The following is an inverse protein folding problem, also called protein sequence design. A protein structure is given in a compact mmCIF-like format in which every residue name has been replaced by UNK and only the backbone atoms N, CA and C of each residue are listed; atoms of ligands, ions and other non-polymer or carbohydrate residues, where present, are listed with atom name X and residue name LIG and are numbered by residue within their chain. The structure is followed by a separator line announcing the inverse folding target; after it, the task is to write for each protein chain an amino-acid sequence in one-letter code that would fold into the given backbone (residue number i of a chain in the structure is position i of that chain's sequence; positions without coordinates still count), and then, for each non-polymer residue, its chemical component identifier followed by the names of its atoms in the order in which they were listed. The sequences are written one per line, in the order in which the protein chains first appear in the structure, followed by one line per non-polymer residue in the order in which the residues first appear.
data_IF_158061148837
#
_entry.id   IF_158061148837
#
_cell.length_a   1.000
_cell.length_b   1.000
_cell.length_c   1.000
_cell.angle_alpha   90.00
_cell.angle_beta   90.00
_cell.angle_gamma   90.00
#
_symmetry.space_group_name_H-M   'P 1'
#
loop_
_entity.id
_entity.type
_entity.pdbx_description
1 polymer ?
#
# COMPACT_ATOMS: atom_id res chain seq x y z
N UNK A 1 -20.35 -9.39 11.66
CA UNK A 1 -20.43 -7.92 11.46
C UNK A 1 -20.16 -7.61 13.42
N UNK A 2 -21.40 -8.56 13.98
CA UNK A 2 -21.41 -8.00 15.85
C UNK A 2 -19.84 -8.95 16.43
N UNK A 3 -19.53 -9.92 16.39
CA UNK A 3 -18.42 -10.47 16.40
C UNK A 3 -16.99 -9.50 16.30
N UNK A 4 -17.04 -8.75 15.06
CA UNK A 4 -16.09 -7.91 14.61
C UNK A 4 -16.42 -6.83 15.32
N UNK A 5 -17.12 -6.27 15.50
CA UNK A 5 -17.44 -4.94 16.38
C UNK A 5 -16.58 -5.13 17.72
N UNK A 6 -17.53 -6.11 18.39
CA UNK A 6 -17.20 -6.23 19.58
C UNK A 6 -15.82 -6.04 19.61
N UNK A 7 -14.84 -7.32 18.85
CA UNK A 7 -13.39 -7.03 18.82
C UNK A 7 -12.66 -5.66 18.45
N UNK A 8 -13.48 -4.98 17.88
CA UNK A 8 -12.61 -4.20 17.06
C UNK A 8 -13.13 -2.58 18.73
N UNK A 9 -13.86 -2.64 19.48
CA UNK A 9 -14.53 -1.87 20.39
C UNK A 9 -13.35 -2.37 21.40
N UNK A 10 -12.90 -3.45 21.46
CA UNK A 10 -12.07 -3.89 22.82
C UNK A 10 -10.48 -3.32 22.45
N UNK A 11 -10.32 -3.73 21.12
CA UNK A 11 -9.05 -3.01 20.37
C UNK A 11 -8.95 -1.36 21.04
N UNK A 12 -9.98 -0.68 20.49
CA UNK A 12 -10.22 0.59 20.58
C UNK A 12 -9.92 0.84 22.02
N UNK A 13 -10.31 -0.03 23.10
CA UNK A 13 -9.67 0.33 24.57
C UNK A 13 -8.55 0.48 24.89
N UNK A 14 -7.79 -0.78 24.10
CA UNK A 14 -6.69 -1.10 24.17
C UNK A 14 -5.61 -0.16 23.52
N UNK A 15 -6.05 0.14 22.27
CA UNK A 15 -5.16 1.30 21.52
C UNK A 15 -6.16 2.51 20.99
N UNK A 16 -6.05 3.16 22.37
CA UNK A 16 -7.40 4.17 22.42
C UNK A 16 -6.72 5.38 21.30
N UNK A 17 -7.39 6.33 20.52
CA UNK A 17 -6.93 7.52 19.99
C UNK A 17 -6.67 8.69 20.79
N UNK A 18 -6.40 8.80 22.14
CA UNK A 18 -6.18 10.26 23.25
C UNK A 18 -4.64 9.76 23.51
N UNK A 19 -4.17 8.17 23.31
CA UNK A 19 -2.53 7.92 23.69
C UNK A 19 -1.96 7.96 21.76
N UNK A 20 -2.68 8.36 20.80
CA UNK A 20 -2.22 8.76 19.46
C UNK A 20 -1.87 7.65 18.53
N UNK A 21 -3.35 6.64 18.65
CA UNK A 21 -2.84 5.36 17.92
C UNK A 21 -4.06 5.58 17.22
N UNK A 22 -4.23 5.32 15.51
CA UNK A 22 -5.82 5.21 14.98
C UNK A 22 -5.44 3.32 14.29
N UNK A 23 -6.49 3.15 14.18
CA UNK A 23 -6.66 1.67 13.79
C UNK A 23 -7.66 1.59 12.33
N UNK A 24 -7.11 0.48 11.44
CA UNK A 24 -8.34 1.07 10.10
C UNK A 24 -7.88 -0.63 9.78
N UNK A 25 -9.20 -1.10 9.36
CA UNK A 25 -9.89 -2.28 8.91
C UNK A 25 -9.45 -2.82 7.90
N UNK A 26 -9.20 -3.49 7.16
CA UNK A 26 -9.17 -4.38 6.29
C UNK A 26 -8.90 -5.57 5.94
N UNK A 27 -9.41 -6.31 4.63
CA UNK A 27 -9.36 -8.16 4.50
C UNK A 27 -7.70 -8.04 4.27
N UNK A 28 -7.57 -9.27 4.48
CA UNK A 28 -5.96 -9.84 4.31
C UNK A 28 -6.33 -9.94 2.03
N UNK A 29 -7.10 -10.49 1.86
CA UNK A 29 -7.24 -10.39 0.33
C UNK A 29 -7.04 -8.75 -0.16
N UNK A 30 -7.45 -8.16 0.23
CA UNK A 30 -7.66 -6.74 0.02
C UNK A 30 -5.83 -6.32 -0.49
N UNK A 31 -5.13 -6.69 0.71
CA UNK A 31 -3.79 -6.61 0.81
C UNK A 31 -3.09 -7.60 0.03
N UNK A 32 -3.56 -9.10 -0.54
CA UNK A 32 -2.79 -9.65 -1.00
C UNK A 32 -3.12 -9.05 -2.63
N UNK A 33 -4.17 -8.61 -3.51
CA UNK A 33 -4.30 -8.53 -4.60
C UNK A 33 -3.24 -7.38 -4.62
N UNK A 34 -2.96 -6.49 -3.85
CA UNK A 34 -1.71 -5.51 -4.34
C UNK A 34 -0.25 -6.13 -4.15
N UNK A 35 -0.21 -6.89 -3.30
CA UNK A 35 1.14 -7.54 -2.72
C UNK A 35 1.91 -8.78 -3.97
N UNK A 36 2.90 -8.62 -4.08
CA UNK A 36 3.46 -9.68 -5.51
C UNK A 36 3.46 -10.60 -3.94
N UNK A 37 3.80 -11.79 -5.44
CA UNK A 37 3.20 -13.34 -4.52
C UNK A 37 4.87 -13.62 -3.04
N UNK A 38 5.94 -12.66 -2.81
CA UNK A 38 6.31 -12.83 -2.27
C UNK A 38 6.01 -12.32 -0.61
N UNK A 39 5.02 -11.58 -0.88
CA UNK A 39 4.66 -10.24 0.23
C UNK A 39 3.04 -11.07 0.81
N UNK A 40 2.83 -12.28 0.00
CA UNK A 40 1.31 -12.39 0.55
C UNK A 40 1.35 -13.06 1.59
N UNK A 41 -0.12 -12.39 2.41
CA UNK A 41 0.02 -13.18 3.92
C UNK A 41 -1.27 -14.01 3.51
N UNK A 42 -0.89 -15.44 4.05
CA UNK A 42 -1.25 -16.63 3.87
C UNK A 42 -2.58 -16.98 4.84
N UNK A 43 -3.56 -16.01 4.81
CA UNK A 43 -4.78 -16.07 5.31
C UNK A 43 -6.11 -16.53 4.36
N UNK A 44 -7.29 -16.45 4.78
CA UNK A 44 -8.47 -16.56 3.76
C UNK A 44 -8.73 -15.08 3.45
N UNK A 45 -9.11 -14.63 2.02
CA UNK A 45 -9.11 -13.16 1.56
C UNK A 45 -9.91 -12.80 2.03
N UNK A 46 -11.19 -13.43 3.74
CA UNK A 46 -12.49 -12.30 3.95
C UNK A 46 -11.56 -12.47 5.80
N UNK A 47 -9.88 -12.91 6.05
CA UNK A 47 -9.40 -12.87 7.40
C UNK A 47 -9.60 -11.10 7.47
N UNK A 48 -9.87 -11.18 9.02
CA UNK A 48 -9.88 -9.45 9.48
C UNK A 48 -8.46 -9.20 9.46
N UNK A 49 -7.93 -7.98 9.35
CA UNK A 49 -6.52 -7.22 9.38
C UNK A 49 -6.62 -6.01 10.30
N UNK A 50 -5.68 -5.54 10.68
CA UNK A 50 -6.35 -4.12 11.30
C UNK A 50 -4.82 -3.79 11.08
N UNK A 51 -4.25 -2.33 10.31
CA UNK A 51 -3.43 -1.68 10.55
C UNK A 51 -3.35 -0.76 11.56
N UNK A 52 -2.55 -0.71 12.62
CA UNK A 52 -2.07 0.23 13.63
C UNK A 52 -1.14 1.13 13.02
N UNK A 53 -1.52 2.38 12.93
CA UNK A 53 -0.82 3.54 13.38
C UNK A 53 -0.46 4.61 14.41
N UNK A 54 1.05 5.15 14.45
CA UNK A 54 1.04 6.05 16.10
C UNK A 54 0.90 7.72 15.10
N UNK A 55 -0.23 8.31 15.66
CA UNK A 55 -0.09 9.95 15.45
C UNK A 55 0.38 10.92 16.13
N UNK A 56 0.72 11.87 15.72
CA UNK A 56 1.81 12.91 16.16
C UNK A 56 1.75 13.10 17.92
N UNK A 57 0.35 13.09 18.39
CA UNK A 57 -0.02 13.11 19.86
C UNK A 57 0.63 11.81 20.61
N UNK A 58 1.02 10.72 19.93
CA UNK A 58 2.04 9.50 20.61
C UNK A 58 2.92 9.77 21.89
N UNK A 59 3.81 10.85 20.81
CA UNK A 59 5.31 10.92 21.41
C UNK A 59 5.34 11.49 22.83
N UNK A 60 4.40 12.43 22.98
CA UNK A 60 4.27 13.26 24.52
C UNK A 60 3.67 13.08 24.71
N UNK A 61 1.70 12.16 25.19
CA UNK A 61 1.02 11.48 25.77
C UNK A 61 1.48 10.16 25.83
N UNK A 62 2.15 9.52 25.18
CA UNK A 62 1.98 8.17 25.58
C UNK A 62 3.62 7.59 25.53
N UNK A 63 4.83 8.04 24.97
CA UNK A 63 5.73 7.40 24.46
C UNK A 63 6.63 8.45 26.17
N UNK A 64 6.69 9.65 26.59
CA UNK A 64 7.53 10.03 27.16
C UNK A 64 6.93 9.47 28.95
N UNK A 65 5.99 9.24 28.92
CA UNK A 65 5.46 8.61 30.58
C UNK A 65 5.60 7.52 30.36
N UNK A 66 5.66 6.64 29.09
CA UNK A 66 6.20 5.35 29.94
C UNK A 66 7.62 5.13 29.81
N UNK A 67 8.36 6.01 29.07
CA UNK A 67 9.96 5.89 29.00
C UNK A 67 10.45 6.70 30.58
N UNK A 68 9.97 7.69 31.00
CA UNK A 68 10.27 8.04 32.41
C UNK A 68 9.31 6.70 33.33
N UNK A 69 8.62 5.99 32.99
CA UNK A 69 7.83 4.92 34.26
C UNK A 69 9.07 3.99 33.95
N UNK A 70 10.23 4.09 33.08
CA UNK A 70 11.48 3.03 32.89
C UNK A 70 12.35 3.25 33.69
N UNK A 71 12.57 3.88 34.52
CA UNK A 71 13.69 4.55 35.22
C UNK A 71 13.30 4.29 36.26
N UNK A 72 14.62 3.39 36.84
CA UNK A 72 14.83 2.73 37.91
C UNK A 72 14.99 4.10 39.44
N UNK A 73 14.42 4.09 40.61
CA UNK A 73 15.09 4.70 41.63
C UNK A 73 16.59 4.86 41.32
N UNK A 74 16.92 6.25 41.70
CA UNK A 74 18.70 5.94 41.32
C UNK A 74 19.31 5.71 40.00
N UNK A 75 18.43 5.58 38.97
CA UNK A 75 19.46 5.08 37.70
C UNK A 75 19.22 6.39 36.77
N UNK A 76 20.48 6.43 36.50
CA UNK A 76 21.03 7.26 35.29
C UNK A 76 20.47 7.43 34.13
N UNK A 77 20.12 8.30 32.99
CA UNK A 77 19.62 8.18 31.71
C UNK A 77 20.37 7.43 31.02
N UNK A 78 21.78 7.03 31.05
CA UNK A 78 22.58 6.63 30.49
C UNK A 78 22.44 5.17 30.67
N UNK A 79 22.60 4.63 31.98
CA UNK A 79 22.30 3.41 32.38
C UNK A 79 20.91 3.06 31.63
N UNK A 80 19.61 3.67 31.91
CA UNK A 80 18.84 3.64 31.21
C UNK A 80 18.87 3.25 30.09
N UNK A 81 19.52 3.80 29.06
CA UNK A 81 19.68 4.21 27.65
C UNK A 81 20.18 2.13 27.27
N UNK A 82 20.95 1.87 28.24
CA UNK A 82 21.72 0.56 27.94
C UNK A 82 21.23 -0.53 27.87
N UNK A 83 19.76 -0.10 28.84
CA UNK A 83 18.38 -1.49 28.63
C UNK A 83 17.89 -1.33 27.35
N UNK A 84 17.95 -0.48 26.23
CA UNK A 84 17.29 -0.58 25.13
C UNK A 84 18.44 -0.88 24.47
N UNK A 85 18.68 -1.85 24.14
CA UNK A 85 19.34 -2.75 23.13
C UNK A 85 18.99 -2.06 21.71
N UNK A 86 17.29 -2.70 21.44
CA UNK A 86 16.77 -2.26 20.05
C UNK A 86 16.05 -0.68 20.51
N UNK A 87 16.29 0.00 20.75
CA UNK A 87 15.94 1.07 20.58
C UNK A 87 14.33 1.33 21.81
N UNK A 88 14.21 2.33 22.24
CA UNK A 88 13.28 2.28 23.79
C UNK A 88 11.82 2.23 22.95
N UNK A 89 11.64 2.67 21.67
CA UNK A 89 10.43 2.95 20.16
C UNK A 89 10.09 1.60 20.35
N UNK A 90 11.27 0.55 19.76
CA UNK A 90 11.08 -0.80 19.49
C UNK A 90 10.34 -1.90 20.73
N UNK A 91 10.90 -1.34 22.09
CA UNK A 91 10.83 -2.25 23.06
C UNK A 91 9.21 -1.71 23.93
N UNK A 92 8.78 -0.33 23.63
CA UNK A 92 7.40 0.13 23.65
C UNK A 92 6.37 -0.75 23.12
N UNK A 93 6.56 -0.60 21.55
CA UNK A 93 5.60 -1.25 20.97
C UNK A 93 5.41 -2.86 21.16
N UNK A 94 6.59 -3.47 20.96
CA UNK A 94 6.96 -4.65 21.41
C UNK A 94 5.98 -5.42 22.76
N UNK A 95 5.95 -4.29 23.85
CA UNK A 95 5.40 -4.59 24.78
C UNK A 95 3.88 -4.16 24.95
N UNK A 96 3.35 -3.21 24.44
CA UNK A 96 2.37 -2.55 24.26
C UNK A 96 1.81 -3.96 23.45
N UNK A 97 1.84 -4.14 21.94
CA UNK A 97 1.31 -5.14 21.44
C UNK A 97 1.30 -6.96 22.11
N UNK A 98 2.17 -7.01 22.90
CA UNK A 98 1.92 -8.08 23.60
C UNK A 98 0.90 -8.13 24.58
N UNK A 99 0.68 -6.71 25.41
CA UNK A 99 -0.73 -6.20 26.06
C UNK A 99 -1.59 -6.70 24.96
N UNK A 100 -2.12 -6.10 24.07
CA UNK A 100 -2.65 -6.21 22.85
C UNK A 100 -3.14 -7.93 22.68
N UNK A 101 -2.56 -8.57 22.51
CA UNK A 101 -2.40 -10.04 22.50
C UNK A 101 -3.10 -10.59 23.94
N UNK A 102 -2.55 -9.99 24.81
CA UNK A 102 -3.67 -10.52 26.19
C UNK A 102 -4.88 -10.21 26.26
N UNK A 103 -4.78 -9.14 25.87
CA UNK A 103 -6.70 -8.26 25.91
C UNK A 103 -7.39 -9.03 24.89
N UNK A 104 -6.87 -9.55 24.24
CA UNK A 104 -7.66 -10.16 22.99
C UNK A 104 -7.92 -11.68 23.03
N UNK A 105 -7.42 -12.29 24.15
CA UNK A 105 -8.39 -13.58 24.63
C UNK A 105 -9.70 -13.60 25.20
N UNK A 106 -10.13 -14.69 25.22
CA UNK A 106 -9.38 -16.22 23.88
C UNK A 106 -9.20 -16.04 22.37
N UNK A 107 -9.57 -15.50 21.62
CA UNK A 107 -9.20 -14.54 20.26
C UNK A 107 -8.05 -13.99 19.92
N UNK A 108 -7.74 -15.60 18.75
CA UNK A 108 -6.24 -15.28 18.68
C UNK A 108 -5.67 -14.24 17.53
N UNK A 109 -4.71 -13.59 17.62
CA UNK A 109 -4.19 -12.26 16.95
C UNK A 109 -3.00 -12.29 16.71
N UNK A 110 -2.07 -12.66 15.55
CA UNK A 110 -0.79 -12.41 15.01
C UNK A 110 -0.81 -10.90 14.55
N UNK A 111 0.45 -10.47 15.25
CA UNK A 111 1.09 -9.03 15.14
C UNK A 111 2.29 -9.17 14.60
N UNK A 112 1.94 -8.54 13.75
CA UNK A 112 3.51 -7.67 12.54
C UNK A 112 3.47 -6.68 12.38
N UNK A 113 4.94 -6.53 12.92
CA UNK A 113 5.32 -5.22 13.01
C UNK A 113 6.18 -4.35 11.70
N UNK A 114 6.01 -3.53 12.06
CA UNK A 114 7.13 -2.77 10.99
C UNK A 114 8.14 -2.81 10.76
N UNK A 115 8.78 -3.26 11.84
CA UNK A 115 10.36 -3.70 12.04
C UNK A 115 10.63 -5.27 11.87
N UNK A 116 9.63 -6.31 11.41
CA UNK A 116 9.54 -7.28 11.52
C UNK A 116 10.27 -7.67 9.90
N UNK A 117 10.75 -8.73 9.91
CA UNK A 117 11.89 -9.31 8.92
C UNK A 117 11.60 -10.83 8.87
N UNK A 118 12.08 -11.18 7.88
CA UNK A 118 12.18 -12.73 7.42
C UNK A 118 13.63 -13.02 7.53
N UNK A 119 13.34 -14.16 7.21
CA UNK A 119 15.24 -14.94 7.28
C UNK A 119 16.33 -14.05 6.25
N UNK A 120 15.57 -14.03 5.35
CA UNK A 120 15.98 -13.54 4.13
C UNK A 120 16.06 -11.75 4.07
N UNK A 121 15.94 -10.96 5.25
CA UNK A 121 15.84 -10.45 5.18
C UNK A 121 14.53 -8.92 4.42
N UNK A 122 13.77 -9.75 3.90
CA UNK A 122 12.65 -9.11 3.52
C UNK A 122 11.49 -8.24 4.94
N UNK A 123 10.66 -7.47 4.80
CA UNK A 123 9.67 -7.10 5.47
C UNK A 123 8.90 -8.44 5.53
N UNK A 124 8.38 -8.87 6.45
CA UNK A 124 7.03 -9.54 6.97
C UNK A 124 5.98 -9.37 5.85
N UNK A 125 5.65 -7.99 6.05
CA UNK A 125 4.60 -7.19 5.54
C UNK A 125 4.51 -5.94 4.83
N UNK A 126 3.55 -5.50 4.22
CA UNK A 126 4.31 -4.28 3.61
C UNK A 126 3.25 -3.07 4.23
N UNK A 127 4.01 -1.92 4.58
CA UNK A 127 3.06 -1.26 5.79
C UNK A 127 2.19 -0.46 5.05
N UNK A 128 3.08 0.15 3.73
CA UNK A 128 1.66 1.05 2.89
C UNK A 128 1.11 0.88 2.01
N UNK A 129 0.70 -0.61 2.08
CA UNK A 129 -0.05 -1.44 1.02
C UNK A 129 -0.95 -1.68 1.94
N UNK A 130 -1.33 -1.96 3.53
CA UNK A 130 -1.69 -1.96 4.25
C UNK A 130 -2.31 -0.51 4.27
N UNK A 131 -2.16 0.62 5.05
CA UNK A 131 -2.54 1.99 4.89
C UNK A 131 -3.24 2.34 4.08
N UNK A 132 -2.39 1.62 2.43
CA UNK A 132 -3.73 2.03 1.54
C UNK A 132 -4.82 1.31 1.35
N UNK A 133 -5.06 -0.09 1.61
CA UNK A 133 -6.02 -1.09 1.63
C UNK A 133 -7.18 -0.60 2.27
N UNK A 134 -6.56 -0.36 3.58
CA UNK A 134 -7.33 0.44 4.88
C UNK A 134 -8.02 1.17 4.62
N UNK A 135 -7.55 2.20 3.56
CA UNK A 135 -8.51 3.62 3.65
C UNK A 135 -7.51 5.13 4.75
N UNK A 136 -6.67 4.09 5.45
CA UNK A 136 -5.70 5.21 6.47
C UNK A 136 -4.92 6.18 5.32
N UNK A 137 -4.01 5.88 4.86
CA UNK A 137 -3.24 6.58 4.01
C UNK A 137 -3.10 6.50 2.44
N UNK A 138 -3.12 7.32 1.91
CA UNK A 138 -2.60 7.19 0.47
C UNK A 138 -1.55 7.02 -0.12
N UNK A 139 -1.38 5.54 -0.73
CA UNK A 139 0.27 5.61 -1.07
C UNK A 139 0.72 6.11 -2.31
N UNK A 140 1.47 7.28 -2.54
CA UNK A 140 2.17 7.77 -3.34
C UNK A 140 3.38 6.85 -3.90
N UNK A 141 3.46 5.95 -5.23
CA UNK A 141 4.61 5.20 -5.70
C UNK A 141 5.41 6.27 -6.64
N UNK A 142 6.60 5.94 -6.63
CA UNK A 142 7.40 6.94 -7.44
C UNK A 142 6.71 6.65 -8.80
N UNK A 143 6.51 7.57 -10.50
CA UNK A 143 6.17 7.54 -11.46
C UNK A 143 6.47 6.35 -12.05
N UNK A 144 8.11 5.94 -11.85
CA UNK A 144 8.55 5.08 -13.03
C UNK A 144 7.68 3.26 -12.24
N UNK A 145 7.43 3.20 -10.49
CA UNK A 145 6.80 1.99 -10.25
C UNK A 145 4.80 2.67 -10.68
N UNK A 146 4.64 3.94 -11.18
CA UNK A 146 3.32 3.83 -11.20
C UNK A 146 2.44 3.54 -12.44
N UNK A 147 3.47 3.63 -13.82
CA UNK A 147 3.38 2.97 -15.21
C UNK A 147 3.25 2.10 -15.01
N UNK A 148 3.59 0.63 -14.12
CA UNK A 148 3.54 -0.54 -13.92
C UNK A 148 2.03 -0.94 -13.87
N UNK A 149 1.16 0.05 -12.74
CA UNK A 149 0.03 0.00 -11.95
C UNK A 149 -0.97 0.24 -13.01
N UNK A 150 -0.93 1.00 -13.49
CA UNK A 150 -1.98 1.97 -14.69
C UNK A 150 -2.24 0.61 -15.78
N UNK A 151 -1.87 -0.37 -15.93
CA UNK A 151 -2.07 -1.14 -16.85
C UNK A 151 -2.62 -2.13 -16.10
N UNK A 152 -2.95 -2.58 -14.98
CA UNK A 152 -3.22 -3.74 -13.88
C UNK A 152 -4.46 -3.00 -13.34
N UNK A 153 -4.66 -1.44 -13.07
CA UNK A 153 -5.50 -0.96 -12.83
C UNK A 153 -6.93 -0.88 -13.96
N UNK A 154 -6.50 -0.40 -15.49
CA UNK A 154 -7.56 -0.61 -16.44
C UNK A 154 -7.80 -1.88 -16.82
N UNK A 155 -6.72 -2.96 -16.52
CA UNK A 155 -7.99 -3.88 -16.87
C UNK A 155 -8.78 -4.48 -15.57
N UNK A 156 -9.26 -3.82 -14.52
CA UNK A 156 -10.02 -4.44 -13.57
C UNK A 156 -11.04 -3.56 -13.44
N UNK A 157 -10.97 -2.32 -14.02
CA UNK A 157 -12.13 -1.08 -14.46
C UNK A 157 -12.68 -1.58 -15.66
N UNK A 158 -12.59 -2.44 -16.25
CA UNK A 158 -13.49 -3.04 -17.47
C UNK A 158 -14.28 -4.35 -17.26
N UNK A 159 -14.09 -5.00 -15.97
CA UNK A 159 -14.45 -5.97 -15.49
C UNK A 159 -16.18 -5.68 -14.96
N UNK A 160 -15.57 -4.36 -14.25
CA UNK A 160 -16.64 -3.51 -13.38
C UNK A 160 -17.56 -3.16 -14.04
N UNK A 161 -17.61 -2.66 -15.04
CA UNK A 161 -18.81 -2.34 -16.11
C UNK A 161 -19.18 -3.55 -17.28
N UNK A 162 -18.56 -4.60 -17.07
CA UNK A 162 -19.17 -5.83 -17.90
C UNK A 162 -20.37 -6.12 -16.81
N UNK A 163 -20.16 -6.40 -15.11
CA UNK A 163 -20.73 -7.37 -14.20
C UNK A 163 -22.32 -6.65 -14.19
N UNK A 164 -22.26 -5.10 -14.53
CA UNK A 164 -24.18 -4.09 -14.75
C UNK A 164 -24.99 -4.40 -15.33
N UNK A 165 -25.26 -5.60 -16.45
CA UNK A 165 -26.50 -5.59 -17.35
C UNK A 165 -26.50 -6.91 -17.53
N UNK A 166 -27.38 -7.50 -16.94
CA UNK A 166 -28.45 -8.53 -17.20
C UNK A 166 -29.82 -8.05 -16.13
N UNK A 167 -30.41 -7.25 -16.62
CA UNK A 167 -32.07 -7.56 -16.64
C UNK A 167 -32.76 -7.16 -17.31
N UNK A 168 -34.02 -7.47 -18.13
CA UNK A 168 -35.12 -6.78 -18.29
C UNK A 168 -35.14 -6.40 -20.05
N UNK A 169 -36.00 -7.04 -20.75
CA UNK A 169 -36.16 -6.47 -22.28
C UNK A 169 -36.60 -4.76 -22.54
N UNK A 170 -36.78 -4.34 -23.80
CA UNK A 170 -37.45 -3.83 -24.63
C UNK A 170 -37.63 -2.35 -24.76
N UNK A 171 -36.90 -1.61 -26.14
CA UNK A 171 -37.03 -1.19 -27.30
C UNK A 171 -36.98 0.75 -26.65
N UNK A 172 -36.02 1.03 -27.24
CA UNK A 172 -36.25 2.71 -26.89
C UNK A 172 -34.99 3.06 -27.70
N UNK A 173 -34.80 3.71 -28.87
CA UNK A 173 -33.90 4.84 -30.01
C UNK A 173 -33.89 5.83 -28.73
N UNK A 174 -32.48 6.32 -28.18
CA UNK A 174 -32.08 7.47 -28.24
C UNK A 174 -30.82 7.60 -28.41
N UNK A 175 -30.36 8.60 -29.44
CA UNK A 175 -29.28 9.32 -29.77
C UNK A 175 -28.24 9.67 -28.24
N UNK A 176 -27.18 9.45 -28.18
CA UNK A 176 -26.76 10.53 -27.07
C UNK A 176 -25.23 10.06 -27.04
N UNK A 177 -24.23 10.96 -27.87
CA UNK A 177 -22.83 10.41 -27.87
C UNK A 177 -21.83 11.37 -26.64
N UNK A 178 -20.70 10.04 -26.61
CA UNK A 178 -20.15 10.56 -25.37
C UNK A 178 -18.68 9.87 -25.72
N UNK A 179 -17.99 10.15 -26.75
CA UNK A 179 -16.70 9.74 -26.90
C UNK A 179 -16.16 10.46 -25.99
N UNK A 180 -14.83 10.08 -25.39
CA UNK A 180 -13.83 10.72 -25.05
C UNK A 180 -12.65 9.88 -26.21
N UNK A 181 -12.13 11.05 -26.91
CA UNK A 181 -11.11 11.08 -28.04
C UNK A 181 -9.69 11.03 -27.44
N UNK A 182 -9.60 9.91 -27.34
CA UNK A 182 -7.69 10.17 -27.14
C UNK A 182 -7.32 10.10 -28.91
N UNK A 183 -6.84 11.16 -29.20
CA UNK A 183 -6.31 11.40 -30.36
C UNK A 183 -5.27 10.68 -30.53
N UNK A 184 -5.00 9.63 -31.73
CA UNK A 184 -4.07 9.10 -31.68
C UNK A 184 -3.83 9.51 -33.92
N UNK A 185 -3.15 10.63 -34.02
CA UNK A 185 -2.83 11.26 -34.83
C UNK A 185 -2.58 9.79 -35.94
N UNK A 186 -3.63 8.91 -36.83
CA UNK A 186 -2.90 8.14 -38.13
C UNK A 186 -3.26 9.01 -39.09
N UNK A 187 -2.63 9.76 -39.60
CA UNK A 187 -2.49 10.18 -41.06
C UNK A 187 -2.65 9.07 -42.09
N UNK A 188 -3.69 9.39 -42.91
CA UNK A 188 -3.57 8.48 -44.05
C UNK A 188 -3.61 7.31 -44.43
N UNK A 189 -5.27 6.65 -44.99
CA UNK A 189 -5.12 5.63 -45.78
C UNK A 189 -7.01 5.41 -45.84
N UNK A 190 -7.31 6.12 -47.11
CA UNK A 190 -8.63 5.97 -47.44
C UNK A 190 -9.31 4.96 -47.95
N UNK A 191 -10.00 4.20 -47.21
CA UNK A 191 -10.55 2.59 -47.58
C UNK A 191 -11.92 2.61 -46.74
N UNK A 192 -12.88 1.73 -47.32
CA UNK A 192 -14.59 1.93 -47.00
C UNK A 192 -14.91 1.12 -45.52
N UNK A 193 -15.12 1.52 -45.44
CA UNK A 193 -17.10 1.14 -44.19
C UNK A 193 -16.09 0.22 -43.73
N UNK A 194 -16.55 0.35 -42.28
CA UNK A 194 -16.30 -0.41 -40.93
C UNK A 194 -17.43 -1.34 -39.98
N UNK A 195 -18.66 -1.34 -40.77
CA UNK A 195 -19.20 -2.00 -39.80
C UNK A 195 -19.61 -3.07 -40.32
N UNK A 196 -19.39 -3.85 -41.33
CA UNK A 196 -19.63 -4.94 -41.88
C UNK A 196 -18.88 -5.97 -41.53
N UNK A 197 -17.65 -5.74 -41.05
CA UNK A 197 -16.38 -6.44 -40.47
C UNK A 197 -16.47 -7.13 -38.94
N UNK A 198 -17.53 -6.57 -38.45
CA UNK A 198 -17.33 -6.99 -36.91
C UNK A 198 -17.96 -8.62 -36.47
N UNK A 199 -19.08 -9.11 -37.14
CA UNK A 199 -19.94 -10.22 -36.78
C UNK A 199 -18.90 -11.27 -37.59
N UNK A 200 -17.37 -11.48 -38.07
CA UNK A 200 -17.33 -12.91 -38.69
C UNK A 200 -16.09 -13.20 -37.68
N UNK A 201 -15.55 -12.46 -36.85
CA UNK A 201 -15.20 -12.50 -35.81
C UNK A 201 -14.81 -12.78 -34.27
N UNK A 202 -15.87 -13.82 -34.17
CA UNK A 202 -16.48 -14.57 -33.06
C UNK A 202 -16.44 -16.36 -33.44
N UNK A 203 -16.14 -16.55 -34.51
CA UNK A 203 -15.87 -17.89 -34.34
C UNK A 203 -14.96 -18.47 -34.33
N UNK A 204 -14.57 -19.66 -33.16
CA UNK A 204 -13.44 -19.69 -32.35
C UNK A 204 -13.33 -21.14 -33.17
N UNK A 205 -14.14 -21.85 -33.85
CA UNK A 205 -14.00 -23.11 -34.74
C UNK A 205 -13.28 -23.02 -35.82
N UNK A 206 -13.54 -21.49 -36.49
CA UNK A 206 -12.97 -21.53 -37.77
C UNK A 206 -11.63 -21.23 -38.42
N UNK A 207 -11.23 -20.11 -36.78
CA UNK A 207 -9.77 -20.02 -36.64
C UNK A 207 -8.68 -20.97 -36.73
N UNK A 208 -9.37 -21.88 -35.41
CA UNK A 208 -8.76 -23.19 -35.19
C UNK A 208 -8.61 -24.55 -36.37
N UNK A 209 -9.60 -24.70 -37.21
CA UNK A 209 -9.54 -25.42 -38.38
C UNK A 209 -8.18 -24.78 -40.17
N UNK A 210 -7.99 -23.36 -39.88
CA UNK A 210 -7.47 -22.59 -41.12
C UNK A 210 -5.87 -22.78 -40.15
N UNK A 211 -5.88 -22.53 -38.83
CA UNK A 211 -4.28 -22.97 -38.48
C UNK A 211 -3.72 -24.59 -38.39
N UNK A 212 -4.81 -25.40 -38.23
CA UNK A 212 -4.53 -26.97 -38.31
C UNK A 212 -4.48 -27.06 -39.72
N UNK A 213 -4.18 -26.69 -40.84
CA UNK A 213 -4.68 -26.57 -41.82
C UNK A 213 -2.92 -26.50 -42.63
N UNK A 214 -2.04 -25.34 -41.87
CA UNK A 214 -0.92 -25.19 -42.31
C UNK A 214 0.40 -25.20 -41.65
N UNK A 215 0.31 -26.37 -41.03
CA UNK A 215 1.94 -27.43 -40.97
C UNK A 215 1.81 -28.42 -39.70
N UNK A 216 2.38 -29.73 -39.69
CA UNK A 216 2.22 -30.49 -38.31
C UNK A 216 3.06 -29.73 -37.11
N UNK A 217 2.79 -28.73 -36.67
CA UNK A 217 2.66 -27.84 -35.25
C UNK A 217 1.99 -27.82 -34.60
N UNK A 218 2.12 -28.17 -33.66
CA UNK A 218 1.08 -28.20 -32.39
C UNK A 218 0.74 -26.42 -31.99
N UNK A 219 -0.17 -25.36 -32.36
CA UNK A 219 -0.29 -24.56 -32.43
C UNK A 219 -1.17 -24.09 -31.34
N UNK A 220 -0.60 -23.24 -30.43
CA UNK A 220 -1.92 -22.97 -29.23
C UNK A 220 -2.30 -21.54 -29.54
N UNK A 221 -3.67 -20.86 -29.58
CA UNK A 221 -3.87 -19.79 -29.86
C UNK A 221 -4.47 -19.41 -28.52
N UNK A 222 -3.66 -17.98 -28.31
CA UNK A 222 -4.13 -17.65 -26.99
C UNK A 222 -4.77 -15.96 -27.50
N UNK A 223 -5.93 -14.80 -26.73
CA UNK A 223 -6.06 -14.18 -27.22
C UNK A 223 -6.08 -13.22 -25.78
N UNK A 224 -6.06 -11.97 -26.19
CA UNK A 224 -6.10 -10.67 -24.93
C UNK A 224 -7.18 -10.88 -24.21
N UNK A 225 -7.95 -11.68 -24.18
CA UNK A 225 -9.45 -11.99 -23.35
C UNK A 225 -9.24 -13.44 -22.85
N UNK A 226 -8.18 -14.11 -22.65
CA UNK A 226 -8.15 -15.40 -22.26
C UNK A 226 -7.23 -15.28 -20.95
N UNK A 227 -8.55 -15.72 -19.75
CA UNK A 227 -8.21 -15.56 -18.67
C UNK A 227 -8.18 -17.10 -17.85
N UNK A 228 -7.16 -16.86 -16.94
CA UNK A 228 -7.17 -18.38 -16.18
C UNK A 228 -8.08 -18.49 -14.86
N UNK A 229 -8.22 -19.44 -14.25
CA UNK A 229 -8.89 -19.81 -13.29
C UNK A 229 -9.04 -18.87 -12.26
N UNK A 230 -7.82 -17.92 -11.94
CA UNK A 230 -7.89 -17.13 -10.75
C UNK A 230 -7.92 -15.75 -11.37
N UNK A 231 -9.06 -15.30 -12.62
CA UNK A 231 -9.39 -14.43 -14.06
C UNK A 231 -8.11 -13.49 -13.90
N UNK A 232 -7.00 -14.05 -13.56
CA UNK A 232 -5.95 -13.08 -14.50
C UNK A 232 -5.41 -13.68 -15.93
N UNK A 233 -5.35 -12.54 -16.91
CA UNK A 233 -4.44 -12.98 -18.25
C UNK A 233 -4.27 -14.21 -18.35
N UNK A 234 -4.06 -14.59 -19.68
CA UNK A 234 -3.55 -16.03 -19.61
C UNK A 234 -2.21 -15.45 -20.53
N UNK A 235 -2.15 -14.09 -21.02
CA UNK A 235 -1.16 -13.79 -21.95
C UNK A 235 -0.81 -12.02 -21.61
N UNK A 236 -0.23 -11.43 -21.51
CA UNK A 236 0.06 -10.13 -21.55
C UNK A 236 0.75 -9.76 -23.41
N UNK A 237 -0.82 -9.35 -23.82
CA UNK A 237 -0.42 -9.15 -25.36
C UNK A 237 1.10 -7.74 -25.36
N UNK A 238 0.88 -7.01 -24.58
CA UNK A 238 2.14 -5.90 -24.56
C UNK A 238 3.52 -6.22 -24.23
N UNK A 239 3.63 -7.39 -23.87
CA UNK A 239 4.81 -8.24 -23.67
C UNK A 239 5.72 -8.63 -24.43
N UNK A 240 3.68 -9.46 -25.26
CA UNK A 240 4.15 -10.08 -26.80
C UNK A 240 4.72 -9.48 -27.63
N UNK A 241 4.12 -8.41 -27.78
CA UNK A 241 4.45 -7.38 -28.84
C UNK A 241 5.87 -7.14 -28.90
N UNK A 242 6.45 -6.57 -27.61
CA UNK A 242 7.94 -6.06 -27.47
C UNK A 242 9.09 -7.28 -27.66
N UNK A 243 8.31 -8.53 -27.11
CA UNK A 243 9.58 -9.43 -27.61
C UNK A 243 9.49 -9.74 -29.13
N UNK A 244 8.25 -9.87 -29.22
CA UNK A 244 8.33 -10.36 -31.04
C UNK A 244 8.59 -8.93 -31.99
N UNK A 245 9.15 -7.96 -31.22
CA UNK A 245 9.59 -6.94 -32.17
C UNK A 245 8.82 -5.70 -32.44
N UNK A 246 7.36 -6.37 -32.55
CA UNK A 246 6.40 -5.42 -33.14
C UNK A 246 5.58 -4.01 -32.51
N UNK A 247 6.55 -4.01 -30.73
CA UNK A 247 5.83 -2.68 -30.32
C UNK A 247 7.14 -2.39 -29.01
N UNK A 248 7.70 -1.59 -28.80
CA UNK A 248 8.46 -1.25 -27.75
C UNK A 248 7.86 -0.80 -26.44
N UNK A 249 7.80 -1.82 -25.87
CA UNK A 249 6.97 -1.91 -24.56
C UNK A 249 8.49 -1.04 -23.48
N UNK A 250 7.81 0.23 -23.66
CA UNK A 250 8.31 1.48 -22.09
C UNK A 250 7.59 0.71 -21.12
N UNK A 251 9.09 0.04 -20.50
CA UNK A 251 9.43 -0.07 -19.08
C UNK A 251 9.91 1.08 -18.65
N UNK A 252 9.60 1.59 -17.58
CA UNK A 252 10.70 2.67 -16.88
C UNK A 252 12.20 2.02 -16.92
N UNK A 253 13.22 2.43 -17.38
CA UNK A 253 14.42 2.08 -17.04
C UNK A 253 14.61 1.58 -15.63
N UNK A 254 15.40 0.62 -15.42
CA UNK A 254 15.32 -0.01 -13.84
C UNK A 254 16.49 0.86 -13.18
N UNK A 255 16.87 1.53 -13.75
CA UNK A 255 17.80 2.63 -13.30
C UNK A 255 17.10 3.79 -12.72
N UNK A 256 15.99 4.14 -12.78
CA UNK A 256 15.58 5.21 -12.93
C UNK A 256 14.20 5.44 -11.74
N UNK A 257 14.68 3.68 -11.34
CA UNK A 257 14.16 3.41 -10.13
C UNK A 257 15.20 3.28 -8.74
N UNK A 258 16.15 3.53 -9.41
CA UNK A 258 17.37 3.56 -8.23
C UNK A 258 17.85 5.23 -8.36
N UNK A 259 18.76 5.36 -7.45
CA UNK A 259 19.52 6.68 -7.31
C UNK A 259 20.46 6.84 -6.19
N UNK A 260 21.91 7.25 -6.71
CA UNK A 260 22.98 7.36 -6.36
C UNK A 260 22.69 8.34 -4.55
N UNK A 261 23.09 7.19 -3.47
CA UNK A 261 22.63 9.00 -2.07
C UNK A 261 23.94 9.35 -1.79
N UNK A 262 24.09 11.04 -2.08
CA UNK A 262 25.24 11.17 -1.72
C UNK A 262 25.89 11.72 -0.85
N UNK A 263 25.30 10.94 0.39
CA UNK A 263 25.96 10.80 1.93
C UNK A 263 26.63 9.85 2.03
N UNK A 264 25.86 8.74 1.73
CA UNK A 264 26.14 7.28 1.86
C UNK A 264 26.92 6.51 0.96
N UNK A 265 26.48 7.20 -0.74
CA UNK A 265 27.39 6.51 -1.65
C UNK A 265 27.12 5.38 -2.39
N UNK A 266 25.34 5.15 -2.09
CA UNK A 266 25.06 3.73 -2.14
C UNK A 266 24.24 3.66 -2.94
N UNK A 267 24.26 3.11 -3.84
CA UNK A 267 22.78 3.07 -4.94
C UNK A 267 21.74 2.84 -4.00
N UNK A 268 20.42 3.34 -4.06
CA UNK A 268 19.40 3.44 -3.45
C UNK A 268 17.89 3.39 -4.21
N UNK A 269 17.00 2.32 -4.11
CA UNK A 269 15.48 2.40 -4.77
C UNK A 269 15.15 3.54 -3.90
N UNK A 270 14.21 4.33 -5.03
CA UNK A 270 12.96 5.57 -4.99
C UNK A 270 12.10 4.49 -4.17
N UNK A 271 11.94 4.74 -2.85
CA UNK A 271 10.69 4.86 -2.03
C UNK A 271 9.34 5.46 -2.40
N UNK A 272 8.38 5.00 -2.28
CA UNK A 272 7.14 5.42 -2.07
C UNK A 272 6.59 6.26 -1.02
N UNK A 273 5.79 6.79 -0.34
CA UNK A 273 5.67 7.78 0.51
C UNK A 273 4.10 7.39 0.55
N UNK A 274 3.62 7.15 2.00
CA UNK A 274 2.17 7.55 2.65
C UNK A 274 1.51 9.02 3.05
N UNK A 275 0.58 9.32 2.37
CA UNK A 275 0.21 10.68 3.28
C UNK A 275 -1.22 10.33 3.73
N UNK A 276 -1.21 10.51 5.47
CA UNK A 276 -2.72 10.85 6.05
C UNK A 276 -3.29 11.89 5.66
N UNK A 277 -4.94 11.91 5.47
CA UNK A 277 -5.50 12.46 5.79
C UNK A 277 -5.70 14.27 6.49
N UNK A 278 -5.24 13.53 7.58
CA UNK A 278 -5.33 14.32 8.78
C UNK A 278 -3.66 14.84 9.16
N UNK A 279 -2.74 13.95 8.92
CA UNK A 279 -1.33 14.43 9.39
C UNK A 279 -0.36 14.32 8.10
N UNK A 280 -0.81 14.28 7.14
CA UNK A 280 0.38 14.36 5.85
C UNK A 280 1.30 13.30 6.29
N UNK A 281 2.50 13.62 6.28
CA UNK A 281 3.57 12.84 6.87
C UNK A 281 4.08 12.58 8.36
N UNK A 282 3.68 13.17 9.08
CA UNK A 282 3.29 12.90 10.60
C UNK A 282 2.70 12.06 11.25
N UNK A 283 2.69 10.79 10.66
CA UNK A 283 2.49 9.41 11.63
C UNK A 283 3.80 8.65 11.05
N UNK A 284 3.04 7.32 11.73
CA UNK A 284 3.90 6.04 11.40
C UNK A 284 3.15 4.92 11.39
N UNK A 285 3.15 4.01 10.51
CA UNK A 285 2.90 2.60 10.79
C UNK A 285 3.63 2.03 11.67
N UNK A 286 2.83 1.17 12.53
CA UNK A 286 3.45 0.40 14.12
C UNK A 286 2.75 -1.42 13.59
N UNK A 287 1.52 -2.03 13.46
CA UNK A 287 1.90 -3.16 13.65
C UNK A 287 0.59 -3.33 12.54
N UNK A 288 0.51 -4.68 11.70
CA UNK A 288 -0.96 -5.44 11.22
C UNK A 288 -0.76 -6.23 12.55
N UNK A 289 -2.72 -6.12 12.93
CA UNK A 289 -2.78 -7.20 13.90
C UNK A 289 -4.06 -8.31 12.80
N UNK A 290 -3.38 -9.74 12.37
CA UNK A 290 -4.57 -10.21 11.88
C UNK A 290 -4.96 -11.31 12.64
N UNK A 291 -6.56 -11.52 12.43
CA UNK A 291 -7.49 -12.46 13.33
C UNK A 291 -7.98 -13.52 12.33
N UNK A 292 -6.91 -14.60 12.09
CA UNK A 292 -6.99 -15.95 11.62
C UNK A 292 -8.62 -16.16 11.88
N UNK A 293 -9.16 -16.25 12.85
CA UNK A 293 -10.43 -16.95 12.66
C UNK A 293 -11.88 -15.87 13.09
N UNK A 294 -11.05 -14.52 12.44
CA UNK A 294 -12.86 -13.42 11.91
C UNK A 294 -12.28 -13.45 10.73
N UNK A 295 -14.00 -13.64 10.39
CA UNK A 295 -13.66 -13.01 8.73
C UNK A 295 -14.76 -11.92 8.71
N UNK A 296 -14.53 -11.17 7.95
CA UNK A 296 -15.25 -10.09 7.48
C UNK A 296 -16.32 -10.46 6.35
N UNK A 297 -17.78 -9.93 6.28
CA UNK A 297 -18.22 -10.48 5.36
C UNK A 297 -17.85 -10.19 3.95
N UNK A 298 -18.48 -11.14 3.04
CA UNK A 298 -18.04 -10.42 1.29
C UNK A 298 -18.26 -9.62 1.34
N UNK A 299 -19.47 -8.63 1.26
CA UNK A 299 -19.79 -7.30 0.81
C UNK A 299 -18.75 -6.27 1.55
N UNK A 300 -18.37 -6.68 2.95
CA UNK A 300 -17.49 -5.38 3.50
C UNK A 300 -16.51 -5.01 2.22
N UNK A 301 -16.77 -3.72 2.32
CA UNK A 301 -15.18 -3.35 1.28
C UNK A 301 -14.85 -1.73 2.30
N UNK A 302 -13.36 -1.63 2.05
CA UNK A 302 -12.66 -0.94 2.59
C UNK A 302 -13.05 0.86 2.11
N UNK A 303 -12.65 1.62 2.79
CA UNK A 303 -13.03 2.97 2.71
C UNK A 303 -11.46 3.53 1.14
N UNK A 304 -11.96 4.25 0.53
CA UNK A 304 -10.78 4.24 -0.21
C UNK A 304 -9.98 5.55 0.00
N UNK A 305 -8.58 5.77 0.39
CA UNK A 305 -7.76 6.48 1.33
C UNK A 305 -8.24 8.08 0.26
N UNK A 306 -8.41 8.95 0.42
CA UNK A 306 -7.96 10.55 -0.35
C UNK A 306 -6.67 10.73 -0.25
N UNK A 307 -6.82 10.89 -2.15
CA UNK A 307 -5.69 11.27 -2.70
C UNK A 307 -5.45 12.91 -2.72
N UNK A 308 -4.69 13.52 -1.76
CA UNK A 308 -4.48 14.87 -1.38
C UNK A 308 -3.37 15.46 -2.59
N UNK A 309 -2.78 14.78 -2.92
CA UNK A 309 -1.94 15.21 -4.07
C UNK A 309 -2.48 15.24 -5.36
N UNK A 310 -3.32 16.42 -5.75
CA UNK A 310 -3.91 16.16 -7.11
C UNK A 310 -3.19 16.02 -8.60
N UNK A 311 -2.36 16.78 -8.46
CA UNK A 311 -1.19 16.96 -9.79
C UNK A 311 -0.11 15.41 -9.68
N UNK A 312 0.70 15.13 -10.90
CA UNK A 312 1.74 14.36 -10.91
C UNK A 312 3.38 15.15 -10.18
N UNK A 313 3.34 17.05 -10.75
CA UNK A 313 4.21 17.10 -10.03
C UNK A 313 4.31 17.56 -8.80
N UNK A 314 3.26 17.80 -8.05
CA UNK A 314 2.92 17.39 -6.64
C UNK A 314 3.53 16.29 -5.83
N UNK A 315 3.02 15.39 -6.38
CA UNK A 315 3.40 13.74 -6.04
C UNK A 315 5.01 13.28 -6.26
N UNK A 316 5.72 14.21 -7.24
CA UNK A 316 6.72 13.86 -7.49
C UNK A 316 7.79 15.14 -6.72
N UNK A 317 7.47 16.24 -6.32
CA UNK A 317 8.04 16.89 -5.01
C UNK A 317 8.18 16.16 -4.47
N UNK A 318 6.70 15.83 -3.37
CA UNK A 318 6.82 14.76 -1.99
C UNK A 318 7.48 13.45 -2.06
N UNK A 319 7.46 12.42 -3.36
CA UNK A 319 8.23 12.05 -3.53
C UNK A 319 9.54 12.24 -3.48
N UNK A 320 10.30 13.10 -4.05
CA UNK A 320 11.70 13.41 -3.98
C UNK A 320 12.42 14.15 -2.61
N UNK A 321 11.13 14.79 -1.98
CA UNK A 321 11.57 15.68 -0.57
C UNK A 321 11.77 14.27 0.07
N UNK A 322 10.65 13.18 0.32
CA UNK A 322 10.98 11.89 1.05
C UNK A 322 12.54 11.00 1.13
N UNK A 323 12.93 11.14 -0.74
CA UNK A 323 13.90 10.20 -0.75
C UNK A 323 15.20 10.82 -0.80
N UNK A 324 15.63 12.32 -0.81
CA UNK A 324 16.38 13.22 -0.80
C UNK A 324 16.68 13.95 0.17
N UNK A 325 15.48 14.14 1.02
CA UNK A 325 15.46 15.23 1.90
C UNK A 325 14.91 15.14 3.20
N UNK A 326 14.61 13.67 3.35
CA UNK A 326 13.90 13.07 4.87
C UNK A 326 13.95 13.88 5.90
N UNK A 327 15.33 13.64 6.38
CA UNK A 327 16.16 14.45 7.76
C UNK A 327 15.16 15.72 8.28
N UNK A 328 14.75 16.30 7.06
CA UNK A 328 14.07 17.97 7.11
C UNK A 328 12.89 18.05 7.72
N UNK A 329 11.98 17.03 7.19
CA UNK A 329 10.80 17.19 7.61
C UNK A 329 9.86 17.06 6.60
N UNK A 330 10.02 18.17 5.79
CA UNK A 330 9.39 18.95 4.90
C UNK A 330 8.38 17.50 4.39
N UNK A 331 8.83 16.49 3.67
CA UNK A 331 7.72 15.98 2.90
C UNK A 331 6.49 15.60 3.91
N UNK A 332 6.73 15.56 5.43
CA UNK A 332 5.87 15.22 6.01
C UNK A 332 4.52 16.71 5.68
N UNK A 333 4.40 17.79 5.36
CA UNK A 333 3.77 18.69 4.98
C UNK A 333 2.94 19.33 3.72
N UNK A 334 3.58 17.79 2.95
CA UNK A 334 2.73 17.23 1.77
C UNK A 334 1.16 17.27 1.92
N UNK A 335 0.25 18.13 1.36
CA UNK A 335 -1.06 17.39 1.91
C UNK A 335 -1.39 18.27 2.81
N UNK A 336 -1.00 19.38 3.44
CA UNK A 336 -1.30 20.33 4.40
C UNK A 336 -2.13 19.91 5.40
N UNK A 337 -1.42 19.00 6.35
CA UNK A 337 -1.62 18.69 7.71
C UNK A 337 -2.59 18.98 8.46
N UNK A 338 -3.26 18.65 9.51
CA UNK A 338 -3.83 19.84 10.36
C UNK A 338 -3.31 19.15 11.58
N UNK A 339 -2.48 18.61 11.99
CA UNK A 339 -1.93 18.11 13.44
C UNK A 339 -0.22 17.43 13.04
N UNK A 340 0.63 18.05 13.39
CA UNK A 340 1.95 18.37 12.86
C UNK A 340 3.11 17.39 14.07
N UNK A 341 4.14 16.67 13.89
CA UNK A 341 5.14 16.42 15.13
C UNK A 341 5.60 17.81 15.82
N UNK A 342 6.11 17.58 16.81
CA UNK A 342 6.68 18.47 17.41
C UNK A 342 7.99 18.74 17.04
N UNK A 343 8.53 19.87 17.24
CA UNK A 343 10.55 20.70 16.92
C UNK A 343 11.48 19.15 18.03
N UNK A 344 10.88 19.06 18.64
CA UNK A 344 11.53 17.98 19.43
C UNK A 344 11.04 16.58 18.87
N UNK A 345 9.98 16.17 18.48
CA UNK A 345 9.41 14.93 17.93
C UNK A 345 10.28 15.04 16.68
N UNK A 346 10.35 15.80 15.38
CA UNK A 346 11.16 16.16 14.48
C UNK A 346 12.46 15.77 14.52
N UNK A 347 13.33 16.51 15.44
CA UNK A 347 14.37 16.44 15.50
C UNK A 347 15.15 15.07 16.76
N UNK A 348 14.13 14.28 17.52
CA UNK A 348 14.34 12.82 17.67
C UNK A 348 14.37 11.87 16.68
N UNK A 349 13.37 12.04 15.71
CA UNK A 349 13.46 10.74 14.65
C UNK A 349 14.59 11.10 13.49
N UNK A 350 15.10 12.74 13.48
CA UNK A 350 16.21 12.49 12.53
C UNK A 350 17.47 12.54 12.78
N UNK A 351 17.60 11.80 14.15
CA UNK A 351 18.99 11.82 15.10
C UNK A 351 18.92 10.32 14.60
N UNK A 352 19.97 9.30 14.48
CA UNK A 352 20.43 8.16 14.80
C UNK A 352 20.24 7.64 15.74
N UNK A 353 19.49 6.34 16.56
CA UNK A 353 18.91 5.50 17.73
C UNK A 353 19.81 6.29 18.65
N UNK A 354 21.41 5.91 18.70
CA UNK A 354 22.14 6.56 19.87
C UNK A 354 22.48 7.65 20.22
N UNK A 355 22.52 8.66 19.16
CA UNK A 355 22.07 9.97 19.61
C UNK A 355 20.80 10.98 20.08
N UNK A 356 19.69 9.77 19.61
CA UNK A 356 18.56 10.18 20.43
C UNK A 356 18.29 10.80 21.95
N UNK A 357 19.10 9.97 22.89
CA UNK A 357 18.89 10.19 24.25
C UNK A 357 19.22 11.90 24.52
N UNK A 358 20.13 12.36 23.72
CA UNK A 358 21.28 13.37 24.02
C UNK A 358 19.49 14.70 23.99
N UNK A 359 18.55 14.62 22.95
CA UNK A 359 17.31 15.85 22.80
C UNK A 359 16.55 15.38 23.20
N UNK A 360 16.01 14.05 24.42
CA UNK A 360 15.40 13.72 25.72
C UNK A 360 16.04 13.72 27.22
N UNK A 361 17.21 14.12 27.01
CA UNK A 361 17.97 13.75 28.74
C UNK A 361 16.92 14.52 29.44
N UNK A 362 16.23 16.13 28.86
CA UNK A 362 15.14 17.17 29.71
C UNK A 362 14.54 15.72 30.20
N UNK A 363 13.67 14.75 29.79
CA UNK A 363 12.98 14.23 29.95
C UNK A 363 13.45 13.18 31.34
N UNK A 364 14.51 13.43 31.88
CA UNK A 364 14.84 12.74 33.31
C UNK A 364 15.49 12.96 34.28
N UNK A 365 15.74 15.05 33.96
CA UNK A 365 15.86 15.47 35.05
C UNK A 365 15.29 15.42 36.69
N UNK A 366 16.46 15.24 37.71
CA UNK A 366 15.98 14.86 38.90
C UNK A 366 14.70 15.76 39.37
N UNK A 367 13.48 15.02 39.56
CA UNK A 367 12.78 15.68 40.83
C UNK A 367 13.85 16.09 42.11
N UNK A 368 13.64 16.72 41.88
CA UNK A 368 14.52 16.98 44.06
C UNK A 368 13.30 16.79 44.98
#
# INVERSE_FOLDING_TARGET
MEEAEKLLNRLYEVLPEKEGFECHVFKVGSYNSLASVYFQLHYDANTLAVVVLSTPSFFEATFKPWLQSQQLVGESPNELAERFSSGPMQAYFTQRFAKVKEAMLPIEVEVLHDFDVQSNRRPRVLMTTCGHVSGAAFFYRPPEDALFWLTCLVAARDDAIAVGKEDGRRKGRRSGGGLYHTHWIIQNAEGPDSTSCMASYTDKARYGEMVSAMLPIEVEVLHDFDVQSNRRPRVLMTTCGHVSGAAFFYRPPEDALFWLDPETQKVKRRMGLSLHPKFGGHFAFRAVLIFPHVHLPVEFKENRPPMLLDTIEKQNEAIALFNEHWKDGRFRNCGNPVETYSDLQLKYFALPPLERWSVIADWFVEKR
#
